data_IF_757638389500
#
_entry.id   IF_757638389500
#
_cell.length_a   1.000
_cell.length_b   1.000
_cell.length_c   1.000
_cell.angle_alpha   90.00
_cell.angle_beta   90.00
_cell.angle_gamma   90.00
#
_symmetry.space_group_name_H-M   'P 1'
#
loop_
_entity.id
_entity.type
_entity.pdbx_description
1 polymer ?
#
# COMPACT_ATOMS: atom_id res chain seq x y z
N UNK A 1 9.44 -66.04 26.61
CA UNK A 1 10.42 -67.04 26.86
C UNK A 1 10.00 -68.26 25.48
N UNK A 2 11.32 -68.20 24.82
CA UNK A 2 11.86 -69.74 23.90
C UNK A 2 11.30 -70.72 24.25
N UNK A 3 10.69 -71.34 24.06
CA UNK A 3 10.71 -73.17 24.76
C UNK A 3 12.17 -73.55 23.72
N UNK A 4 12.91 -74.40 24.33
CA UNK A 4 13.89 -74.75 23.73
C UNK A 4 14.22 -76.29 24.05
N UNK A 5 13.56 -77.25 23.32
CA UNK A 5 13.94 -78.49 23.37
C UNK A 5 14.91 -79.20 22.73
N UNK A 6 15.51 -80.03 23.12
CA UNK A 6 17.07 -80.78 22.93
C UNK A 6 16.64 -82.56 22.76
N UNK A 7 16.78 -83.42 22.43
CA UNK A 7 17.15 -84.42 22.09
C UNK A 7 18.25 -85.04 21.20
N UNK A 8 18.53 -86.57 21.74
CA UNK A 8 19.56 -87.03 21.25
C UNK A 8 19.03 -88.33 20.23
N UNK A 9 19.00 -87.97 19.05
CA UNK A 9 18.58 -89.35 18.71
C UNK A 9 19.52 -90.81 18.54
N UNK A 10 19.01 -91.89 18.46
CA UNK A 10 19.32 -93.44 18.63
C UNK A 10 20.83 -93.39 17.90
N UNK A 11 21.12 -92.39 16.67
CA UNK A 11 22.77 -92.05 16.36
C UNK A 11 23.57 -91.48 17.15
N UNK A 12 23.23 -90.79 18.08
CA UNK A 12 24.15 -89.42 18.57
C UNK A 12 24.16 -88.24 18.25
N UNK A 13 22.67 -87.48 17.08
CA UNK A 13 22.79 -86.78 16.77
C UNK A 13 21.78 -85.89 17.86
N UNK A 14 22.74 -84.73 18.13
CA UNK A 14 22.04 -83.66 18.89
C UNK A 14 20.70 -82.92 18.09
N UNK A 15 19.24 -83.18 18.05
CA UNK A 15 18.50 -81.87 17.73
C UNK A 15 18.03 -81.13 18.65
N UNK A 16 18.08 -79.67 18.03
CA UNK A 16 17.88 -79.04 18.99
C UNK A 16 16.01 -77.88 18.26
N UNK A 17 15.42 -78.23 18.94
CA UNK A 17 14.15 -77.40 18.47
C UNK A 17 13.61 -76.15 19.02
N UNK A 18 14.02 -74.87 18.55
CA UNK A 18 13.15 -73.48 18.88
C UNK A 18 11.74 -73.33 18.72
N UNK A 19 10.96 -73.28 19.78
CA UNK A 19 9.95 -72.75 19.11
C UNK A 19 9.71 -71.37 20.04
N UNK A 20 10.00 -70.49 19.08
CA UNK A 20 9.15 -69.32 18.82
C UNK A 20 7.74 -68.88 18.74
N UNK A 21 8.01 -68.07 20.10
CA UNK A 21 6.31 -68.09 20.22
C UNK A 21 5.81 -67.22 18.73
N UNK A 22 3.89 -67.38 18.43
CA UNK A 22 4.05 -66.72 17.18
C UNK A 22 3.60 -65.04 17.44
N UNK A 23 3.74 -64.70 18.57
CA UNK A 23 2.85 -63.24 18.85
C UNK A 23 4.83 -62.30 19.14
N UNK A 24 5.63 -62.87 19.08
CA UNK A 24 6.71 -61.96 19.29
C UNK A 24 7.32 -60.65 18.59
N UNK A 25 6.49 -60.62 17.34
CA UNK A 25 6.24 -59.26 16.50
C UNK A 25 5.07 -59.48 15.85
N UNK A 26 3.92 -58.21 15.80
CA UNK A 26 2.99 -58.49 15.17
C UNK A 26 2.73 -58.17 13.81
N UNK A 27 4.03 -58.88 12.40
CA UNK A 27 4.01 -58.33 11.48
C UNK A 27 2.56 -58.21 10.45
N UNK A 28 1.70 -59.06 10.55
CA UNK A 28 0.72 -58.81 9.91
C UNK A 28 0.08 -57.11 10.46
N UNK A 29 -0.18 -56.69 11.58
CA UNK A 29 -0.71 -56.01 12.43
C UNK A 29 0.57 -54.58 11.48
N UNK A 30 1.37 -54.76 11.77
CA UNK A 30 2.86 -53.73 10.92
C UNK A 30 2.47 -53.33 9.90
N UNK A 31 2.27 -54.53 8.80
CA UNK A 31 2.12 -54.48 7.41
C UNK A 31 0.66 -53.66 6.82
N UNK A 32 -0.35 -53.86 8.06
CA UNK A 32 -1.59 -53.32 8.08
C UNK A 32 -1.55 -51.77 8.05
N UNK A 33 -1.05 -51.53 9.10
CA UNK A 33 -0.90 -49.90 9.80
C UNK A 33 0.31 -49.60 8.41
N UNK A 34 0.69 -49.91 7.98
CA UNK A 34 2.15 -49.29 6.63
C UNK A 34 0.90 -49.11 5.71
N UNK A 35 0.10 -49.76 5.17
CA UNK A 35 -0.68 -49.72 4.27
C UNK A 35 -2.01 -49.04 4.34
N UNK A 36 -2.15 -48.62 5.85
CA UNK A 36 -2.94 -47.65 6.08
C UNK A 36 -2.71 -45.83 6.36
N UNK A 37 -1.32 -46.18 7.08
CA UNK A 37 -0.45 -45.15 6.53
C UNK A 37 -0.24 -44.27 5.12
N UNK A 38 0.18 -44.83 4.06
CA UNK A 38 0.75 -45.10 2.95
C UNK A 38 -0.86 -44.55 1.97
N UNK A 39 -1.87 -44.91 2.63
CA UNK A 39 -3.29 -44.67 1.93
C UNK A 39 -3.88 -43.21 2.48
N UNK A 40 -3.55 -43.11 3.73
CA UNK A 40 -3.91 -41.51 4.38
C UNK A 40 -2.55 -41.02 4.06
N UNK A 41 -1.97 -41.24 3.75
CA UNK A 41 -0.98 -40.15 3.76
C UNK A 41 -0.63 -39.67 1.98
N UNK A 42 -1.43 -40.41 1.08
CA UNK A 42 -2.01 -39.95 -0.30
C UNK A 42 -3.14 -39.47 -0.43
N UNK A 43 -4.23 -39.53 0.81
CA UNK A 43 -5.13 -38.88 0.86
C UNK A 43 -4.96 -37.36 1.02
N UNK A 44 -4.34 -37.44 2.43
CA UNK A 44 -3.84 -36.20 2.64
C UNK A 44 -3.10 -35.07 1.99
N UNK A 45 -2.36 -35.71 0.88
CA UNK A 45 -1.27 -35.21 -0.21
C UNK A 45 -2.44 -34.57 -1.33
N UNK A 46 -3.80 -35.34 -1.19
CA UNK A 46 -4.60 -34.87 -2.35
C UNK A 46 -5.16 -34.05 -1.73
N UNK A 47 -6.08 -33.78 -1.00
CA UNK A 47 -6.66 -32.85 -0.09
C UNK A 47 -6.17 -31.74 0.00
N UNK A 48 -4.46 -32.00 0.50
CA UNK A 48 -3.41 -30.53 0.64
C UNK A 48 -3.47 -29.97 -0.63
N UNK A 49 -3.44 -30.77 -1.80
CA UNK A 49 -3.54 -30.24 -3.08
C UNK A 49 -4.74 -29.30 -3.51
N UNK A 50 -6.28 -29.86 -3.20
CA UNK A 50 -7.20 -29.42 -3.20
C UNK A 50 -7.28 -28.21 -2.55
N UNK A 51 -7.17 -27.74 -1.59
CA UNK A 51 -7.00 -27.26 -0.77
C UNK A 51 -6.14 -25.90 -1.29
N UNK A 52 -4.70 -25.91 -1.44
CA UNK A 52 -4.07 -24.99 -2.50
C UNK A 52 -4.53 -24.65 -3.64
N UNK A 53 -5.06 -25.15 -4.37
CA UNK A 53 -6.03 -25.04 -5.35
C UNK A 53 -6.94 -24.11 -5.31
N UNK A 54 -7.73 -24.21 -4.09
CA UNK A 54 -9.09 -23.37 -3.72
C UNK A 54 -8.32 -21.96 -3.13
N UNK A 55 -7.23 -21.91 -2.51
CA UNK A 55 -7.18 -20.46 -2.28
C UNK A 55 -6.22 -19.48 -3.26
N UNK A 56 -5.52 -20.48 -4.58
CA UNK A 56 -5.51 -19.95 -5.25
C UNK A 56 -6.20 -19.10 -6.13
N UNK A 57 -7.22 -19.87 -6.44
CA UNK A 57 -8.78 -19.28 -6.98
C UNK A 57 -9.31 -18.36 -6.29
N UNK A 58 -9.69 -18.10 -4.44
CA UNK A 58 -10.28 -17.48 -4.05
C UNK A 58 -9.23 -15.81 -4.01
N UNK A 59 -7.91 -16.28 -4.22
CA UNK A 59 -7.23 -14.71 -4.20
C UNK A 59 -7.05 -14.26 -5.30
N UNK A 60 -7.00 -15.02 -6.68
CA UNK A 60 -7.42 -14.63 -7.81
C UNK A 60 -8.89 -14.28 -8.05
N UNK A 61 -9.78 -14.29 -7.47
CA UNK A 61 -11.06 -13.56 -7.25
C UNK A 61 -11.41 -12.37 -6.65
N UNK A 62 -10.84 -12.37 -5.43
CA UNK A 62 -10.54 -11.30 -4.48
C UNK A 62 -9.90 -9.98 -5.56
N UNK A 63 -9.17 -10.31 -6.47
CA UNK A 63 -7.96 -9.46 -6.77
C UNK A 63 -8.92 -9.12 -8.38
N UNK A 64 -9.97 -9.73 -8.84
CA UNK A 64 -10.74 -9.52 -10.12
C UNK A 64 -11.80 -8.18 -9.05
N UNK A 65 -12.15 -9.14 -8.51
CA UNK A 65 -13.16 -8.18 -7.48
C UNK A 65 -12.56 -6.45 -7.10
N UNK A 66 -11.46 -6.62 -6.66
CA UNK A 66 -11.00 -5.29 -6.29
C UNK A 66 -10.69 -4.45 -7.99
N UNK A 67 -10.53 -5.19 -8.92
CA UNK A 67 -10.05 -4.31 -10.26
C UNK A 67 -11.54 -3.87 -10.69
N UNK A 68 -12.59 -4.63 -9.99
CA UNK A 68 -13.68 -4.52 -10.84
C UNK A 68 -14.60 -3.51 -9.85
N UNK A 69 -14.31 -3.34 -8.79
CA UNK A 69 -15.25 -2.10 -7.96
C UNK A 69 -13.96 -0.71 -8.28
N UNK A 70 -12.77 -0.80 -8.45
CA UNK A 70 -11.83 0.21 -8.76
C UNK A 70 -12.48 1.42 -9.74
N UNK A 71 -12.89 -0.17 -10.96
CA UNK A 71 -13.39 0.65 -12.66
C UNK A 71 -14.74 1.31 -12.37
N UNK A 72 -15.93 0.79 -11.18
CA UNK A 72 -16.77 0.82 -11.21
C UNK A 72 -17.02 2.20 -10.37
N UNK A 73 -16.03 2.56 -9.53
CA UNK A 73 -15.66 4.30 -8.49
C UNK A 73 -15.41 4.54 -9.38
N UNK A 74 -14.23 4.22 -10.61
CA UNK A 74 -14.11 5.35 -11.28
C UNK A 74 -15.08 5.88 -12.28
N UNK A 75 -15.57 4.66 -12.62
CA UNK A 75 -17.01 5.38 -13.69
C UNK A 75 -18.04 6.19 -12.93
N UNK A 76 -18.29 6.21 -11.56
CA UNK A 76 -19.17 7.10 -10.30
C UNK A 76 -18.45 8.54 -10.31
N UNK A 77 -17.39 8.37 -10.36
CA UNK A 77 -16.52 9.64 -10.15
C UNK A 77 -15.37 10.41 -11.52
N UNK A 78 -15.84 10.17 -12.43
CA UNK A 78 -15.16 10.52 -13.48
C UNK A 78 -15.73 11.63 -14.51
N UNK A 79 -14.92 12.38 -15.02
CA UNK A 79 -15.75 13.43 -15.87
C UNK A 79 -16.19 12.97 -17.37
N UNK A 80 -15.60 11.76 -17.57
CA UNK A 80 -16.15 11.13 -18.96
C UNK A 80 -17.63 10.48 -19.03
N UNK A 81 -18.27 10.81 -20.41
CA UNK A 81 -19.12 9.81 -20.64
C UNK A 81 -19.12 8.55 -21.17
N UNK A 82 -19.74 7.48 -20.47
CA UNK A 82 -19.37 6.31 -20.78
C UNK A 82 -20.50 5.26 -21.59
N UNK A 83 -20.21 4.83 -23.15
CA UNK A 83 -21.11 4.28 -23.15
C UNK A 83 -22.31 3.17 -22.84
N UNK A 84 -22.66 2.85 -23.13
CA UNK A 84 -24.13 1.50 -23.82
C UNK A 84 -22.90 0.54 -23.39
N UNK A 85 -22.04 0.56 -24.47
CA UNK A 85 -21.31 -0.86 -24.67
C UNK A 85 -19.94 -1.01 -23.40
N UNK A 86 -19.26 -0.60 -22.69
CA UNK A 86 -18.95 -0.04 -21.56
C UNK A 86 -19.67 -0.63 -20.08
N UNK A 87 -20.44 -0.46 -20.15
CA UNK A 87 -21.28 -0.87 -18.99
C UNK A 87 -21.67 -2.21 -19.07
N UNK A 88 -22.20 -2.41 -20.72
CA UNK A 88 -22.19 -4.25 -20.82
C UNK A 88 -21.17 -4.84 -20.77
N UNK A 89 -20.11 -4.55 -20.86
CA UNK A 89 -18.51 -5.36 -21.15
C UNK A 89 -18.37 -5.38 -19.41
N UNK A 90 -19.11 -4.25 -18.67
CA UNK A 90 -18.51 -4.74 -17.26
C UNK A 90 -19.69 -5.52 -16.52
N UNK A 91 -20.87 -5.15 -17.31
CA UNK A 91 -21.58 -6.78 -16.59
C UNK A 91 -21.82 -7.91 -16.90
N UNK A 92 -21.22 -8.23 -17.94
CA UNK A 92 -20.54 -9.39 -18.58
C UNK A 92 -19.22 -9.72 -18.20
N UNK A 93 -18.07 -8.88 -17.46
CA UNK A 93 -17.32 -9.42 -16.44
C UNK A 93 -17.63 -10.14 -15.18
N UNK A 94 -19.02 -9.01 -14.69
CA UNK A 94 -19.34 -9.47 -13.27
C UNK A 94 -19.90 -10.43 -13.32
N UNK A 95 -20.64 -10.61 -14.08
CA UNK A 95 -21.50 -12.43 -14.51
C UNK A 95 -20.63 -13.44 -14.53
N UNK A 96 -19.80 -13.24 -15.18
CA UNK A 96 -18.68 -13.86 -15.27
C UNK A 96 -17.87 -14.79 -14.24
N UNK A 97 -17.82 -13.51 -12.99
CA UNK A 97 -16.88 -14.09 -12.37
C UNK A 97 -18.11 -14.03 -10.90
N UNK A 98 -19.29 -13.80 -11.26
CA UNK A 98 -20.46 -14.57 -9.92
C UNK A 98 -20.47 -16.03 -10.64
N UNK A 99 -20.37 -16.40 -12.13
CA UNK A 99 -20.66 -18.05 -12.63
C UNK A 99 -19.47 -18.38 -11.70
N UNK A 100 -17.91 -18.50 -12.04
CA UNK A 100 -17.22 -18.64 -11.62
C UNK A 100 -16.77 -18.87 -9.60
N UNK A 101 -17.52 -17.61 -9.11
CA UNK A 101 -17.41 -18.12 -7.30
C UNK A 101 -18.84 -18.88 -7.47
N UNK A 102 -19.76 -18.92 -7.98
CA UNK A 102 -20.90 -19.89 -7.78
C UNK A 102 -20.52 -21.36 -7.68
N UNK A 103 -19.44 -21.13 -9.09
CA UNK A 103 -18.76 -23.16 -9.39
C UNK A 103 -17.93 -23.63 -7.91
N UNK A 104 -17.17 -22.77 -7.82
CA UNK A 104 -16.27 -22.57 -5.97
C UNK A 104 -16.80 -22.79 -4.78
N UNK A 105 -17.85 -22.08 -4.75
CA UNK A 105 -18.73 -22.20 -3.81
C UNK A 105 -19.61 -23.83 -3.63
N UNK A 106 -19.84 -24.10 -4.83
CA UNK A 106 -20.50 -25.61 -4.77
C UNK A 106 -19.43 -26.28 -4.78
N UNK A 107 -18.32 -26.66 -4.71
CA UNK A 107 -17.30 -27.28 -4.71
C UNK A 107 -17.11 -27.75 -3.37
N UNK A 108 -16.88 -26.66 -2.66
CA UNK A 108 -16.57 -26.52 -1.26
C UNK A 108 -17.70 -27.65 -0.15
N UNK A 109 -17.07 -28.33 0.77
CA UNK A 109 -17.62 -28.94 1.51
C UNK A 109 -17.45 -27.95 2.93
N UNK A 110 -18.99 -27.42 3.10
CA UNK A 110 -18.63 -26.12 3.95
C UNK A 110 -19.00 -25.06 3.88
N UNK A 111 -19.46 -24.03 4.65
CA UNK A 111 -19.48 -22.57 4.82
C UNK A 111 -18.20 -22.12 4.81
N UNK A 112 -17.79 -21.72 3.84
CA UNK A 112 -16.45 -20.31 3.80
C UNK A 112 -16.54 -19.15 3.48
N UNK A 113 -16.55 -18.28 5.06
CA UNK A 113 -16.50 -16.87 5.13
C UNK A 113 -15.90 -15.96 4.34
N UNK A 114 -15.15 -16.20 3.47
CA UNK A 114 -14.53 -15.51 2.38
C UNK A 114 -15.04 -15.76 0.98
N UNK A 115 -15.56 -16.79 0.90
CA UNK A 115 -16.12 -17.36 -0.46
C UNK A 115 -17.81 -16.22 -0.22
N UNK A 116 -18.26 -16.47 0.98
CA UNK A 116 -19.78 -15.81 1.06
C UNK A 116 -19.98 -14.49 0.90
N UNK A 117 -18.20 -13.18 1.46
CA UNK A 117 -17.92 -11.98 1.76
C UNK A 117 -18.04 -11.73 0.02
N UNK A 118 -16.62 -12.71 -0.81
CA UNK A 118 -16.90 -12.50 -2.39
C UNK A 118 -18.12 -12.04 -3.06
N UNK A 119 -19.08 -12.99 -2.92
CA UNK A 119 -20.36 -13.49 -3.65
C UNK A 119 -21.12 -12.42 -3.23
N UNK A 120 -21.29 -11.47 -1.78
CA UNK A 120 -21.70 -10.60 -1.54
C UNK A 120 -20.94 -8.91 -2.28
N UNK A 121 -19.99 -9.28 -2.49
CA UNK A 121 -19.40 -7.75 -3.28
C UNK A 121 -19.33 -8.23 -4.26
N UNK A 122 -20.08 -9.38 -5.18
CA UNK A 122 -20.21 -9.38 -6.73
C UNK A 122 -21.66 -8.56 -6.92
N UNK A 123 -22.79 -9.29 -5.81
CA UNK A 123 -23.72 -8.65 -5.54
C UNK A 123 -24.61 -7.14 -5.76
N UNK A 124 -23.34 -6.69 -4.73
CA UNK A 124 -23.32 -5.46 -4.77
C UNK A 124 -22.93 -4.81 -5.74
N UNK A 125 -21.81 -5.03 -6.40
CA UNK A 125 -21.10 -4.45 -7.67
C UNK A 125 -22.56 -4.58 -8.91
N UNK A 126 -22.80 -5.89 -9.03
CA UNK A 126 -24.11 -6.13 -9.99
C UNK A 126 -24.98 -4.63 -9.87
N UNK A 127 -25.78 -4.44 -8.73
CA UNK A 127 -26.47 -3.56 -8.08
C UNK A 127 -25.97 -2.08 -8.58
N UNK A 128 -24.93 -1.47 -8.15
CA UNK A 128 -24.26 -0.50 -8.59
C UNK A 128 -23.92 0.07 -9.91
N UNK A 129 -23.73 -1.17 -10.53
CA UNK A 129 -23.62 -0.92 -11.90
C UNK A 129 -24.66 -0.75 -12.91
N UNK A 130 -26.04 -1.53 -12.37
CA UNK A 130 -27.40 -1.04 -12.89
C UNK A 130 -27.76 0.02 -12.70
N UNK A 131 -27.60 0.48 -11.50
CA UNK A 131 -27.47 1.93 -11.15
C UNK A 131 -27.29 3.53 -11.69
N UNK A 132 -25.52 2.95 -11.85
CA UNK A 132 -24.96 4.08 -12.54
C UNK A 132 -25.38 3.81 -13.73
N UNK A 133 -26.15 2.78 -14.30
CA UNK A 133 -25.99 2.74 -16.11
C UNK A 133 -27.64 3.56 -16.19
N UNK A 134 -28.15 3.65 -15.19
CA UNK A 134 -29.68 4.23 -15.59
C UNK A 134 -29.30 5.84 -15.27
N UNK A 135 -28.57 6.03 -13.85
CA UNK A 135 -28.08 7.41 -14.18
C UNK A 135 -27.36 7.97 -15.30
N UNK A 136 -26.57 7.43 -16.03
CA UNK A 136 -25.82 8.10 -17.08
C UNK A 136 -26.48 8.43 -18.14
N UNK A 137 -27.79 7.57 -18.32
CA UNK A 137 -28.53 7.82 -19.18
C UNK A 137 -29.54 8.83 -19.16
N UNK A 138 -29.74 9.06 -17.96
CA UNK A 138 -30.24 10.44 -17.04
C UNK A 138 -29.50 11.68 -17.28
N UNK A 139 -28.11 11.93 -17.47
CA UNK A 139 -26.93 13.04 -17.05
C UNK A 139 -27.17 13.12 -14.98
N UNK A 140 -27.56 12.24 -14.74
CA UNK A 140 -27.67 12.34 -13.34
C UNK A 140 -26.08 12.37 -12.75
N UNK A 141 -25.20 11.77 -13.33
CA UNK A 141 -24.10 11.70 -12.59
C UNK A 141 -23.22 12.41 -12.50
N UNK A 142 -23.80 13.69 -12.91
CA UNK A 142 -23.01 14.54 -13.43
C UNK A 142 -23.41 15.59 -11.89
N UNK A 143 -24.88 15.66 -11.89
CA UNK A 143 -25.01 16.09 -10.71
C UNK A 143 -25.03 15.36 -9.21
N UNK A 144 -24.80 14.32 -9.41
CA UNK A 144 -24.02 13.53 -8.56
C UNK A 144 -22.93 13.85 -7.63
N UNK A 145 -22.41 13.38 -8.50
CA UNK A 145 -21.00 13.96 -7.98
C UNK A 145 -20.38 15.88 -7.58
N UNK A 146 -21.56 16.50 -7.98
CA UNK A 146 -21.43 17.68 -7.12
C UNK A 146 -21.88 17.60 -5.79
N UNK A 147 -23.20 16.62 -5.74
CA UNK A 147 -23.58 16.49 -3.98
C UNK A 147 -22.76 15.10 -3.65
N UNK A 148 -21.61 14.84 -3.97
CA UNK A 148 -20.79 14.58 -3.21
C UNK A 148 -19.73 14.95 -2.92
N UNK A 149 -18.93 16.06 -3.74
CA UNK A 149 -18.22 17.02 -3.18
C UNK A 149 -19.10 17.68 -2.28
N UNK A 150 -20.07 18.18 -2.25
CA UNK A 150 -21.05 19.30 -1.28
C UNK A 150 -20.91 18.02 -0.11
N UNK A 151 -21.27 16.78 -0.16
CA UNK A 151 -21.47 16.30 1.52
C UNK A 151 -19.94 16.18 1.43
N UNK A 152 -18.91 15.87 1.07
CA UNK A 152 -17.49 15.71 2.03
C UNK A 152 -17.31 16.73 2.68
N UNK A 153 -17.19 17.96 2.00
CA UNK A 153 -17.40 19.46 2.18
C UNK A 153 -18.25 19.68 3.63
N UNK A 154 -19.25 19.15 3.62
CA UNK A 154 -20.42 18.95 5.24
C UNK A 154 -19.64 18.47 6.24
N UNK A 155 -19.21 16.98 5.54
CA UNK A 155 -18.45 15.86 6.61
C UNK A 155 -17.73 16.57 7.52
N UNK A 156 -16.72 17.16 6.25
CA UNK A 156 -15.23 17.88 6.92
C UNK A 156 -15.16 19.66 7.79
N UNK A 157 -16.50 19.79 7.49
CA UNK A 157 -17.37 20.87 8.58
C UNK A 157 -17.98 19.74 9.76
N UNK A 158 -18.64 19.41 9.61
CA UNK A 158 -19.22 18.41 10.79
C UNK A 158 -17.98 17.74 11.95
N UNK A 159 -17.33 17.71 11.01
CA UNK A 159 -15.78 16.79 12.08
C UNK A 159 -15.42 18.18 12.67
N UNK A 160 -14.53 19.22 12.01
CA UNK A 160 -14.34 20.18 12.98
C UNK A 160 -14.89 20.75 13.32
N UNK A 161 -16.81 20.51 14.06
CA UNK A 161 -17.16 21.35 14.05
C UNK A 161 -17.68 20.35 15.79
N UNK A 162 -17.66 19.35 15.99
CA UNK A 162 -17.94 18.28 17.12
C UNK A 162 -16.49 17.85 17.88
N UNK A 163 -15.78 18.54 17.03
CA UNK A 163 -14.00 18.48 18.56
C UNK A 163 -14.56 19.74 19.34
N UNK A 164 -15.44 19.27 20.73
CA UNK A 164 -15.92 19.92 21.41
C UNK A 164 -14.61 19.57 22.88
N UNK A 165 -13.49 18.67 22.51
CA UNK A 165 -12.87 19.07 23.70
C UNK A 165 -11.31 19.82 23.01
N UNK A 166 -11.33 21.12 23.56
CA UNK A 166 -10.07 21.52 22.66
C UNK A 166 -8.99 20.97 22.92
N UNK A 167 -8.43 20.32 20.95
CA UNK A 167 -7.02 19.70 21.57
C UNK A 167 -6.79 20.91 21.80
N UNK A 168 -4.84 20.80 22.03
CA UNK A 168 -4.11 21.65 22.14
C UNK A 168 -3.78 21.83 21.02
N UNK A 169 -4.25 23.54 20.53
CA UNK A 169 -3.59 23.66 19.33
C UNK A 169 -2.25 24.26 19.30
N UNK A 170 -2.00 23.28 17.99
CA UNK A 170 -0.46 23.79 17.76
C UNK A 170 -0.49 24.92 16.44
N UNK A 171 0.08 25.70 16.43
CA UNK A 171 0.05 26.64 15.32
C UNK A 171 0.71 26.12 14.25
N UNK A 172 -0.06 25.79 12.63
CA UNK A 172 0.91 25.06 11.92
C UNK A 172 2.29 25.76 11.56
N UNK A 173 2.95 24.85 11.11
CA UNK A 173 4.16 25.52 10.63
C UNK A 173 5.52 25.79 11.92
N UNK A 174 4.56 25.38 13.13
CA UNK A 174 5.33 25.27 14.94
C UNK A 174 5.88 24.27 15.27
N UNK A 175 6.84 23.78 15.86
CA UNK A 175 7.27 22.60 16.19
C UNK A 175 7.25 22.63 18.11
N UNK A 176 6.24 22.96 18.54
CA UNK A 176 6.19 23.64 20.00
C UNK A 176 5.50 22.51 20.91
N UNK A 177 5.18 21.56 19.33
CA UNK A 177 4.54 20.19 20.09
C UNK A 177 5.58 18.92 20.84
N UNK A 178 5.01 17.82 21.59
CA UNK A 178 5.82 16.74 21.30
C UNK A 178 6.28 15.29 21.16
N UNK A 179 5.34 15.73 19.66
CA UNK A 179 4.94 14.77 18.68
C UNK A 179 4.10 14.52 17.89
N UNK A 180 3.60 13.52 17.31
CA UNK A 180 2.75 12.38 16.87
C UNK A 180 1.92 12.14 17.40
N UNK A 181 0.80 12.27 18.21
CA UNK A 181 -0.19 11.40 19.06
C UNK A 181 -0.87 10.48 18.10
N UNK A 182 -1.89 11.03 17.25
CA UNK A 182 -2.20 9.98 16.05
C UNK A 182 -2.72 10.75 14.83
N UNK A 183 -3.56 9.88 14.13
CA UNK A 183 -4.32 10.56 12.56
C UNK A 183 -4.88 10.07 12.78
N UNK A 184 -6.16 10.74 11.95
CA UNK A 184 -7.71 10.72 11.51
C UNK A 184 -7.75 9.58 10.58
N UNK A 185 -9.23 9.44 10.72
CA UNK A 185 -9.42 8.43 9.47
C UNK A 185 -9.30 8.84 8.28
N UNK A 186 -9.01 8.35 7.21
CA UNK A 186 -8.37 8.82 5.71
C UNK A 186 -9.73 9.56 5.64
N UNK A 187 -9.43 10.61 5.13
CA UNK A 187 -10.28 11.23 4.15
C UNK A 187 -10.10 10.77 2.15
N UNK A 188 -10.96 10.45 2.22
CA UNK A 188 -10.94 9.62 0.68
C UNK A 188 -11.34 10.73 -0.34
N UNK A 189 -10.14 11.28 -0.79
CA UNK A 189 -10.35 12.62 -2.09
C UNK A 189 -10.69 12.55 -2.97
N UNK A 190 -9.94 11.25 -3.98
CA UNK A 190 -10.97 10.86 -5.20
C UNK A 190 -9.38 9.72 -5.82
N UNK A 191 -9.69 9.03 -7.01
CA UNK A 191 -8.72 8.13 -7.92
C UNK A 191 -8.20 9.10 -8.55
N UNK A 192 -6.85 8.75 -8.80
CA UNK A 192 -6.08 9.79 -9.74
C UNK A 192 -6.97 10.15 -10.96
N UNK A 193 -5.93 11.78 -11.73
CA UNK A 193 -6.74 11.64 -12.70
C UNK A 193 -5.96 10.68 -14.36
N UNK A 194 -5.69 9.67 -14.26
CA UNK A 194 -4.69 8.70 -15.10
C UNK A 194 -5.45 7.27 -14.72
N UNK A 195 -6.72 7.18 -13.52
CA UNK A 195 -6.99 6.36 -13.65
C UNK A 195 -6.53 5.10 -12.74
N UNK A 196 -7.45 3.69 -12.58
CA UNK A 196 -7.50 2.64 -11.70
C UNK A 196 -5.94 2.18 -12.32
N UNK A 197 -5.84 2.06 -13.24
CA UNK A 197 -3.93 1.63 -13.87
C UNK A 197 -3.01 2.08 -13.44
N UNK A 198 -3.21 3.36 -12.71
CA UNK A 198 -1.97 4.14 -12.17
C UNK A 198 -1.89 4.36 -10.97
N UNK A 199 -1.85 2.84 -10.50
CA UNK A 199 -1.28 2.58 -8.91
C UNK A 199 -0.29 3.33 -7.86
N UNK A 200 0.80 3.37 -9.01
CA UNK A 200 1.58 3.98 -8.27
C UNK A 200 1.73 5.90 -8.35
N UNK A 201 2.29 6.58 -7.57
CA UNK A 201 2.96 7.97 -7.72
C UNK A 201 2.33 8.85 -6.23
N UNK A 202 2.24 9.83 -6.22
CA UNK A 202 2.43 10.74 -5.30
C UNK A 202 1.70 12.55 -4.89
N UNK A 203 0.87 12.78 -4.09
CA UNK A 203 0.35 13.80 -4.45
C UNK A 203 0.71 14.55 -2.92
N UNK A 204 -0.20 15.76 -3.25
CA UNK A 204 0.07 16.40 -1.85
C UNK A 204 -0.07 18.11 -2.22
N UNK A 205 0.21 18.77 -0.89
CA UNK A 205 -0.11 20.48 -0.89
C UNK A 205 1.33 20.89 -1.30
N UNK A 206 1.16 22.40 -1.45
CA UNK A 206 2.59 22.95 -1.78
C UNK A 206 2.82 23.56 -0.16
N UNK A 207 3.99 23.42 0.24
CA UNK A 207 4.59 24.20 1.11
C UNK A 207 5.18 25.17 1.11
N UNK A 208 5.39 26.64 1.55
CA UNK A 208 6.03 27.46 1.34
C UNK A 208 5.86 28.57 2.53
N UNK A 209 6.82 28.37 3.32
CA UNK A 209 6.63 29.20 4.46
C UNK A 209 6.47 31.19 4.75
N UNK A 210 6.67 31.66 3.22
CA UNK A 210 6.21 33.07 2.94
C UNK A 210 5.11 32.71 2.84
N UNK A 211 4.56 32.17 2.32
CA UNK A 211 3.01 32.21 1.41
C UNK A 211 1.86 31.07 1.67
N UNK A 212 1.46 31.11 2.80
CA UNK A 212 0.27 30.21 3.32
C UNK A 212 -0.97 30.19 2.75
N UNK A 213 -0.99 31.26 2.10
CA UNK A 213 -2.41 31.78 1.44
C UNK A 213 -2.29 30.77 0.27
N UNK A 214 -1.66 30.65 -0.24
CA UNK A 214 -1.84 30.26 -2.06
C UNK A 214 -1.85 28.57 -1.74
N UNK A 215 -2.88 27.85 -2.11
CA UNK A 215 -3.31 26.61 -2.17
C UNK A 215 -2.75 25.82 -3.59
N UNK A 216 -1.69 25.37 -3.41
CA UNK A 216 -1.37 25.06 -4.61
C UNK A 216 -1.34 22.96 -4.14
N UNK A 217 -2.30 22.55 -5.24
CA UNK A 217 -2.11 21.32 -4.83
C UNK A 217 -1.74 20.72 -5.74
N UNK A 218 -1.30 18.96 -6.14
CA UNK A 218 -0.18 18.59 -7.17
C UNK A 218 -0.33 17.21 -7.03
N UNK A 219 -0.57 16.64 -7.99
CA UNK A 219 -0.43 14.84 -8.45
C UNK A 219 0.35 14.73 -9.34
N UNK A 220 1.02 13.49 -9.05
CA UNK A 220 2.26 13.04 -10.04
C UNK A 220 2.03 11.39 -9.70
N UNK A 221 1.01 10.63 -10.74
CA UNK A 221 1.17 9.59 -11.21
C UNK A 221 1.98 8.53 -11.85
N UNK A 222 2.82 8.02 -11.47
CA UNK A 222 3.84 7.11 -12.45
C UNK A 222 2.89 6.67 -13.54
N UNK A 223 3.88 6.37 -14.45
CA UNK A 223 3.58 4.86 -14.98
C UNK A 223 3.27 4.03 -15.07
N UNK A 224 2.41 2.69 -15.64
CA UNK A 224 2.12 1.67 -14.85
C UNK A 224 2.68 0.86 -14.98
N UNK A 225 4.24 1.03 -15.28
CA UNK A 225 5.41 0.04 -14.91
C UNK A 225 5.93 0.50 -13.48
N UNK A 226 5.17 1.33 -12.61
CA UNK A 226 5.39 1.77 -11.14
C UNK A 226 6.66 2.37 -10.88
N UNK A 227 7.33 2.67 -12.20
CA UNK A 227 9.00 3.00 -12.21
C UNK A 227 9.25 4.93 -12.44
N UNK A 228 8.80 5.48 -13.83
CA UNK A 228 8.66 6.29 -14.70
C UNK A 228 7.31 7.02 -14.04
N UNK A 229 8.06 8.74 -13.54
CA UNK A 229 7.63 9.81 -13.87
C UNK A 229 8.17 10.41 -14.88
N UNK A 230 6.63 11.10 -15.30
CA UNK A 230 6.43 11.51 -16.65
C UNK A 230 5.62 12.65 -16.52
N UNK A 231 4.74 12.97 -15.87
CA UNK A 231 3.68 14.05 -15.61
C UNK A 231 3.24 14.11 -14.79
N UNK A 232 3.08 15.62 -14.35
CA UNK A 232 2.20 15.86 -12.75
C UNK A 232 1.24 17.08 -13.71
N UNK A 233 0.09 16.93 -12.76
CA UNK A 233 -0.51 18.24 -12.74
C UNK A 233 -0.41 19.24 -11.55
N UNK A 234 -1.16 20.07 -11.72
CA UNK A 234 -0.88 21.25 -10.75
C UNK A 234 -2.22 22.15 -10.77
N UNK A 235 -2.75 22.28 -9.25
CA UNK A 235 -4.24 22.66 -9.28
C UNK A 235 -4.23 23.88 -7.99
N UNK A 236 -4.60 25.04 -8.18
CA UNK A 236 -4.60 26.13 -7.66
C UNK A 236 -5.94 25.99 -6.78
N UNK A 237 -6.79 25.09 -6.59
CA UNK A 237 -7.41 24.56 -5.02
C UNK A 237 -7.86 23.55 -4.73
N UNK A 238 -8.42 23.25 -3.67
CA UNK A 238 -8.52 21.97 -3.84
C UNK A 238 -10.09 21.22 -4.46
N UNK A 239 -10.61 22.35 -4.49
CA UNK A 239 -11.99 22.45 -5.36
C UNK A 239 -11.59 22.10 -6.79
N UNK A 240 -10.57 22.76 -7.17
CA UNK A 240 -10.16 22.54 -8.47
C UNK A 240 -9.48 21.06 -8.61
N UNK A 241 -8.95 20.57 -7.63
CA UNK A 241 -8.35 18.95 -7.70
C UNK A 241 -9.81 18.51 -7.85
N UNK A 242 -10.65 18.25 -6.73
CA UNK A 242 -11.83 17.30 -6.68
C UNK A 242 -12.58 17.57 -8.35
N UNK A 243 -12.46 18.71 -9.56
CA UNK A 243 -13.28 18.83 -10.45
C UNK A 243 -12.28 18.51 -11.59
N UNK A 244 -11.10 18.11 -11.32
CA UNK A 244 -10.03 17.63 -12.32
C UNK A 244 -10.04 18.62 -13.04
N UNK A 245 -9.92 19.50 -13.12
CA UNK A 245 -10.01 21.56 -13.24
C UNK A 245 -8.00 21.57 -13.07
N UNK A 246 -7.31 20.93 -14.03
CA UNK A 246 -6.15 21.28 -13.44
C UNK A 246 -5.52 22.64 -13.94
N UNK A 247 -4.51 23.58 -13.45
CA UNK A 247 -4.36 25.06 -13.79
C UNK A 247 -3.11 24.71 -14.86
N UNK A 248 -2.74 23.75 -14.88
CA UNK A 248 -1.98 22.59 -15.97
C UNK A 248 -1.44 21.73 -15.77
N UNK A 249 -1.38 20.76 -16.62
CA UNK A 249 -0.31 19.14 -16.61
C UNK A 249 0.86 19.31 -17.37
N UNK A 250 1.70 18.84 -16.75
CA UNK A 250 3.30 19.36 -17.49
C UNK A 250 4.28 18.31 -17.58
N UNK A 251 5.05 17.94 -18.40
CA UNK A 251 5.93 16.85 -18.57
C UNK A 251 6.92 17.50 -17.93
N UNK A 252 8.06 16.11 -17.13
CA UNK A 252 9.22 16.48 -16.83
C UNK A 252 10.20 15.39 -17.65
N UNK A 253 11.60 15.84 -17.54
CA UNK A 253 12.61 14.36 -17.98
C UNK A 253 12.32 13.48 -17.13
N UNK A 254 12.22 12.35 -17.23
CA UNK A 254 12.20 11.08 -16.30
C UNK A 254 12.62 11.11 -15.19
N UNK A 255 11.18 10.53 -14.18
CA UNK A 255 12.23 10.85 -12.62
C UNK A 255 11.57 9.22 -12.68
N UNK A 256 12.16 8.98 -11.40
CA UNK A 256 11.84 7.73 -10.82
C UNK A 256 11.35 7.48 -9.62
N UNK A 257 10.05 6.43 -9.37
CA UNK A 257 9.44 6.25 -7.92
C UNK A 257 8.95 7.44 -7.76
N UNK A 258 8.18 7.24 -6.66
CA UNK A 258 7.44 7.95 -5.87
C UNK A 258 7.63 8.46 -4.96
N UNK A 259 8.91 8.86 -4.74
CA UNK A 259 9.16 10.06 -3.22
C UNK A 259 9.36 11.22 -4.10
N UNK A 260 8.52 12.06 -4.62
CA UNK A 260 8.55 12.97 -5.29
C UNK A 260 7.91 14.38 -3.76
N UNK A 261 8.32 15.67 -4.09
CA UNK A 261 7.95 16.74 -2.73
C UNK A 261 7.83 17.73 -3.68
N UNK A 262 6.68 18.78 -3.29
CA UNK A 262 6.59 20.05 -3.63
C UNK A 262 6.60 21.10 -2.31
N UNK A 263 7.78 21.47 -3.00
CA UNK A 263 7.98 22.88 -1.77
C UNK A 263 8.30 24.41 -2.65
N UNK A 264 7.87 25.14 -1.88
CA UNK A 264 8.16 26.10 -2.76
C UNK A 264 8.32 26.78 -4.16
N UNK A 265 6.65 26.25 -5.02
CA UNK A 265 6.78 26.20 -6.35
C UNK A 265 8.07 25.34 -6.83
N UNK A 266 8.51 24.04 -6.21
CA UNK A 266 9.67 23.67 -7.02
C UNK A 266 9.39 21.98 -6.70
N UNK A 267 9.63 21.42 -7.84
CA UNK A 267 8.94 19.73 -7.72
C UNK A 267 10.67 19.40 -7.22
N UNK A 268 10.36 18.51 -6.75
CA UNK A 268 11.75 17.80 -6.38
C UNK A 268 11.09 16.30 -6.25
N UNK A 269 12.40 15.34 -6.99
CA UNK A 269 12.26 14.17 -7.80
C UNK A 269 14.01 13.57 -8.09
N UNK A 270 13.67 12.08 -8.16
CA UNK A 270 14.99 11.19 -8.51
C UNK A 270 14.77 11.13 -9.52
N UNK A 271 15.88 11.56 -10.43
CA UNK A 271 15.90 11.22 -11.92
C UNK A 271 15.90 10.07 -12.01
N UNK A 272 15.42 9.66 -13.31
CA UNK A 272 15.43 8.43 -13.72
C UNK A 272 16.66 7.59 -14.25
N UNK A 273 17.15 6.22 -13.30
CA UNK A 273 18.38 5.56 -13.59
C UNK A 273 19.47 6.00 -13.05
N UNK A 274 20.01 7.32 -12.09
CA UNK A 274 20.75 7.66 -11.68
C UNK A 274 20.67 8.08 -10.14
N UNK A 275 22.07 9.13 -9.67
CA UNK A 275 21.95 9.53 -8.29
C UNK A 275 21.53 10.88 -7.84
N UNK A 276 21.19 11.41 -9.43
CA UNK A 276 20.16 12.89 -9.31
C UNK A 276 18.90 13.13 -8.69
N UNK A 277 19.29 14.12 -7.81
CA UNK A 277 18.10 15.04 -7.09
C UNK A 277 17.93 15.94 -8.28
N UNK A 278 16.97 15.86 -8.76
CA UNK A 278 15.95 17.24 -9.40
C UNK A 278 15.28 18.25 -8.69
N UNK A 279 15.78 19.35 -8.67
CA UNK A 279 14.82 20.54 -8.70
C UNK A 279 14.06 20.75 -9.98
N UNK A 280 12.99 20.91 -9.88
CA UNK A 280 11.70 21.64 -11.12
C UNK A 280 11.77 22.34 -10.95
N UNK A 281 11.16 23.62 -11.66
CA UNK A 281 10.72 24.85 -11.59
C UNK A 281 8.85 24.62 -12.02
N UNK A 282 8.39 24.71 -11.16
CA UNK A 282 6.62 23.95 -11.92
C UNK A 282 5.64 25.61 -12.49
N UNK A 283 6.42 26.64 -12.31
CA UNK A 283 5.64 27.91 -13.25
C UNK A 283 6.60 28.09 -14.58
N UNK A 284 8.12 27.66 -14.49
CA UNK A 284 9.03 27.73 -15.33
C UNK A 284 8.77 26.57 -16.76
N UNK A 285 8.27 25.70 -15.69
CA UNK A 285 8.41 24.04 -16.33
C UNK A 285 9.93 24.10 -16.91
N UNK A 286 10.61 23.73 -15.90
CA UNK A 286 12.16 23.76 -16.30
C UNK A 286 12.89 22.98 -15.24
N UNK A 287 13.86 22.56 -15.51
CA UNK A 287 14.85 21.48 -14.25
C UNK A 287 15.89 23.13 -14.19
N UNK A 288 15.72 23.40 -12.25
CA UNK A 288 16.27 24.12 -12.95
C UNK A 288 18.24 23.72 -12.17
N UNK A 289 18.35 22.82 -11.40
CA UNK A 289 18.97 21.94 -10.68
C UNK A 289 19.00 21.02 -10.59
N UNK A 290 20.48 20.39 -11.09
CA UNK A 290 20.45 18.65 -11.29
C UNK A 290 22.07 18.50 -10.02
N UNK A 291 21.48 17.84 -8.99
CA UNK A 291 22.65 17.36 -8.04
C UNK A 291 22.85 15.56 -7.89
N UNK A 292 24.08 15.41 -8.10
CA UNK A 292 24.16 14.03 -7.58
C UNK A 292 24.20 13.66 -5.91
N UNK A 293 23.30 13.40 -5.35
CA UNK A 293 23.42 12.49 -3.87
C UNK A 293 24.60 11.00 -4.05
N UNK A 294 25.61 11.60 -3.23
CA UNK A 294 26.67 10.91 -3.67
C UNK A 294 26.29 9.64 -2.02
N UNK A 295 26.79 8.34 -2.53
CA UNK A 295 26.46 6.61 -1.95
C UNK A 295 25.37 6.48 -1.73
N UNK A 296 24.40 7.24 -2.40
CA UNK A 296 22.76 6.70 -2.60
C UNK A 296 22.94 5.51 -3.21
N UNK A 297 22.03 4.44 -2.98
CA UNK A 297 21.60 3.39 -3.89
C UNK A 297 20.86 3.58 -4.57
N UNK A 298 21.05 3.33 -5.95
CA UNK A 298 20.13 3.05 -7.23
C UNK A 298 19.49 2.09 -8.12
N UNK A 299 18.55 1.79 -8.37
CA UNK A 299 17.64 0.84 -8.57
C UNK A 299 16.80 0.42 -7.50
N UNK A 300 16.38 -0.72 -7.92
CA UNK A 300 15.30 -1.47 -6.76
C UNK A 300 16.53 -2.20 -5.56
N UNK A 301 17.57 -1.73 -4.96
CA UNK A 301 18.17 -2.52 -4.36
C UNK A 301 17.39 -2.68 -2.36
N UNK A 302 17.75 -1.24 -2.26
CA UNK A 302 16.77 -1.11 -1.11
C UNK A 302 16.06 -0.38 -0.93
N UNK A 303 14.49 -0.76 -1.69
CA UNK A 303 13.09 -0.23 -1.75
C UNK A 303 12.22 0.03 -0.48
N UNK A 304 11.49 0.52 -0.34
CA UNK A 304 10.32 0.15 0.25
C UNK A 304 9.75 -0.49 0.46
N UNK A 305 8.90 -1.54 1.43
CA UNK A 305 8.46 -2.95 1.51
C UNK A 305 7.06 -2.76 0.44
N UNK A 306 7.05 -3.34 -0.38
CA UNK A 306 5.93 -3.74 -1.35
C UNK A 306 5.46 -2.15 -2.42
N UNK A 307 6.39 -1.19 -2.45
CA UNK A 307 7.02 0.00 -2.99
C UNK A 307 8.24 0.40 -3.82
N UNK A 308 8.25 0.19 -5.04
CA UNK A 308 9.59 -0.67 -6.10
C UNK A 308 9.63 1.02 -6.14
N UNK A 309 11.06 0.94 -7.04
CA UNK A 309 11.55 2.15 -7.43
C UNK A 309 11.83 3.48 -6.62
N UNK A 310 11.79 3.25 -5.14
CA UNK A 310 11.83 4.74 -4.44
C UNK A 310 12.86 4.53 -3.59
N UNK A 311 13.93 5.01 -4.65
CA UNK A 311 15.34 4.71 -3.75
C UNK A 311 15.49 6.02 -2.97
N UNK A 312 15.61 7.13 -3.59
CA UNK A 312 15.36 8.38 -2.95
C UNK A 312 14.19 8.61 -2.78
N UNK A 313 13.39 9.34 -1.64
CA UNK A 313 12.37 9.72 -1.16
C UNK A 313 12.75 10.87 -0.25
N UNK A 314 11.86 12.55 -0.96
CA UNK A 314 11.61 13.49 -0.20
C UNK A 314 10.48 13.70 0.17
N UNK A 315 11.17 14.35 1.41
CA UNK A 315 10.65 14.89 2.75
C UNK A 315 10.23 16.56 2.68
N UNK A 316 9.22 16.91 3.36
CA UNK A 316 9.45 18.20 3.76
C UNK A 316 8.65 18.60 5.01
N UNK A 317 9.14 19.03 5.72
CA UNK A 317 8.48 19.50 7.23
C UNK A 317 8.57 21.02 7.76
N UNK A 318 8.51 21.66 8.66
CA UNK A 318 8.82 22.82 9.37
C UNK A 318 10.31 23.56 8.84
N UNK A 319 11.29 22.52 8.88
CA UNK A 319 12.10 22.93 8.86
C UNK A 319 13.21 22.80 7.54
N UNK A 320 12.13 22.47 6.74
CA UNK A 320 12.51 22.62 5.31
C UNK A 320 12.66 21.09 4.60
N UNK A 321 13.31 20.92 3.43
CA UNK A 321 13.84 19.84 2.21
C UNK A 321 14.37 18.96 2.96
N UNK A 322 14.01 17.64 3.13
CA UNK A 322 15.13 16.49 3.22
C UNK A 322 14.85 15.34 2.18
N UNK A 323 15.96 14.43 2.22
CA UNK A 323 15.51 13.05 1.46
C UNK A 323 16.25 12.04 2.36
N UNK A 324 14.76 10.74 2.00
CA UNK A 324 15.26 9.57 2.06
C UNK A 324 15.66 8.49 2.08
N UNK A 325 16.52 8.28 2.02
CA UNK A 325 17.29 6.69 1.16
C UNK A 325 17.88 5.96 1.91
N UNK A 326 18.79 4.68 1.19
CA UNK A 326 19.67 4.11 2.12
C UNK A 326 21.32 4.10 0.80
N UNK A 327 22.31 3.58 2.06
CA UNK A 327 23.64 3.52 1.05
C UNK A 327 24.04 2.13 1.90
N UNK A 328 24.78 1.70 1.09
CA UNK A 328 25.72 0.59 0.77
C UNK A 328 26.49 0.32 2.51
N UNK A 329 27.11 1.40 2.97
CA UNK A 329 27.85 1.09 3.86
C UNK A 329 26.44 1.70 5.21
N UNK A 330 25.61 2.06 5.19
CA UNK A 330 24.26 1.52 5.99
C UNK A 330 23.69 0.68 5.64
N UNK A 331 24.32 -0.44 5.22
CA UNK A 331 23.68 -2.00 4.89
C UNK A 331 22.34 -2.15 4.41
N UNK A 332 21.64 -1.04 3.88
CA UNK A 332 19.89 -0.68 3.33
C UNK A 332 19.45 -0.40 4.59
N UNK A 333 19.90 -0.19 5.40
CA UNK A 333 19.19 0.87 6.85
C UNK A 333 18.44 2.52 6.27
N UNK A 334 17.95 2.89 6.58
CA UNK A 334 16.97 4.32 6.51
C UNK A 334 18.46 5.76 6.81
N UNK A 335 18.61 6.35 5.85
CA UNK A 335 19.44 7.31 5.69
C UNK A 335 18.63 8.32 5.79
N UNK A 336 18.72 9.68 6.35
CA UNK A 336 17.89 10.37 6.51
C UNK A 336 19.38 12.19 5.97
N UNK A 337 18.98 12.58 4.72
CA UNK A 337 19.53 13.87 4.90
C UNK A 337 18.87 15.62 4.57
N UNK A 338 19.57 15.97 5.34
CA UNK A 338 18.92 17.18 5.35
C UNK A 338 19.55 18.36 3.86
N UNK A 339 18.56 18.21 3.21
CA UNK A 339 19.07 19.33 1.91
C UNK A 339 18.93 20.63 2.13
N UNK A 340 19.93 21.43 1.73
CA UNK A 340 19.88 23.05 1.35
C UNK A 340 18.90 23.33 -0.03
N UNK A 341 17.77 23.63 0.54
CA UNK A 341 16.63 23.99 -1.06
C UNK A 341 17.29 24.76 -1.69
N UNK A 342 17.97 25.64 -1.54
CA UNK A 342 18.71 26.45 -2.94
C UNK A 342 19.80 25.59 -3.71
N UNK A 343 21.18 24.93 -2.99
CA UNK A 343 21.63 24.23 -3.69
C UNK A 343 21.79 22.95 -3.98
N UNK A 344 20.31 21.95 -3.18
CA UNK A 344 20.63 21.19 -2.91
C UNK A 344 22.16 19.79 -2.40
N UNK A 345 22.47 20.98 -1.61
CA UNK A 345 23.43 20.52 -0.89
C UNK A 345 23.20 19.73 0.68
N UNK A 346 23.86 18.51 0.50
CA UNK A 346 23.71 18.10 1.69
C UNK A 346 24.08 18.39 3.06
N UNK A 347 23.38 19.28 4.07
CA UNK A 347 23.46 19.94 5.24
C UNK A 347 24.05 19.07 6.20
N UNK A 348 23.43 17.71 6.82
CA UNK A 348 23.49 16.89 7.83
C UNK A 348 23.06 15.81 7.14
N UNK A 349 23.70 14.27 7.68
CA UNK A 349 22.88 13.31 7.35
C UNK A 349 23.13 12.49 8.67
N UNK A 350 21.83 11.75 8.89
CA UNK A 350 21.72 10.30 9.85
C UNK A 350 21.75 9.36 9.23
N UNK A 351 22.31 8.39 9.98
CA UNK A 351 22.09 6.61 9.87
C UNK A 351 21.76 6.31 10.94
N UNK A 352 19.88 5.69 10.42
CA UNK A 352 19.09 4.68 11.56
C UNK A 352 19.57 3.03 11.62
N UNK A 353 19.18 2.40 12.34
CA UNK A 353 19.34 1.03 12.79
C UNK A 353 17.92 0.07 12.03
N UNK A 354 17.34 1.23 10.97
CA UNK A 354 15.92 0.69 10.85
C UNK A 354 16.33 0.06 9.32
N UNK A 355 16.00 -0.90 8.56
CA UNK A 355 15.79 -1.30 7.41
C UNK A 355 14.93 -0.90 6.55
N UNK A 356 15.31 -0.02 5.72
CA UNK A 356 14.28 0.75 4.68
C UNK A 356 13.66 -0.64 4.11
N UNK A 357 13.80 -1.88 3.52
CA UNK A 357 13.37 -2.56 2.67
C UNK A 357 12.25 -3.34 3.77
N UNK A 358 12.32 -3.13 5.19
CA UNK A 358 11.45 -3.57 6.29
C UNK A 358 10.24 -2.52 6.08
N UNK A 359 9.91 -1.32 5.98
CA UNK A 359 9.27 -0.29 6.15
C UNK A 359 8.80 0.53 5.10
N UNK A 360 7.35 0.40 5.48
CA UNK A 360 6.06 0.22 3.96
C UNK A 360 6.43 1.73 3.01
N UNK A 361 6.89 2.69 4.19
CA UNK A 361 7.06 4.63 3.91
C UNK A 361 7.47 5.08 4.57
N UNK A 362 7.51 6.66 4.77
CA UNK A 362 8.12 7.54 5.60
C UNK A 362 8.30 8.77 5.55
N UNK A 363 7.84 10.01 6.46
CA UNK A 363 7.37 10.94 6.38
C UNK A 363 9.04 11.95 7.50
N UNK A 364 8.49 13.21 7.32
CA UNK A 364 9.61 13.83 8.32
C UNK A 364 8.29 15.20 9.01
N UNK A 365 8.46 15.30 10.29
CA UNK A 365 7.52 16.03 10.93
C UNK A 365 8.36 16.55 11.69
N UNK A 366 8.83 18.07 12.14
CA UNK A 366 9.87 18.71 12.86
C UNK A 366 11.36 17.80 13.15
N UNK A 367 11.48 17.90 12.02
CA UNK A 367 13.29 16.96 12.35
C UNK A 367 13.11 15.62 12.83
N UNK A 368 12.06 14.90 13.31
CA UNK A 368 11.57 13.67 13.54
C UNK A 368 10.84 12.80 12.33
N UNK A 369 12.03 11.89 12.18
CA UNK A 369 11.31 10.63 10.49
C UNK A 369 10.25 10.14 11.34
N UNK A 370 9.22 9.45 10.61
CA UNK A 370 7.79 8.78 10.83
C UNK A 370 8.23 7.53 10.28
N UNK A 371 8.48 6.43 10.71
CA UNK A 371 8.40 5.15 9.25
C UNK A 371 6.71 3.89 9.62
N UNK A 372 6.43 3.67 8.51
CA UNK A 372 5.34 2.90 8.18
C UNK A 372 5.55 1.56 8.11
N UNK A 373 4.77 0.67 8.49
CA UNK A 373 5.17 -0.67 8.32
C UNK A 373 3.36 -1.25 7.92
N UNK A 374 2.71 -2.32 7.02
CA UNK A 374 2.05 -2.67 6.59
C UNK A 374 1.34 -3.63 7.64
N UNK A 375 0.16 -3.56 8.39
CA UNK A 375 -0.36 -4.39 9.36
C UNK A 375 -1.27 -5.56 8.90
N UNK A 376 -2.37 -4.85 7.55
CA UNK A 376 -2.95 -5.65 7.11
C UNK A 376 -3.62 -4.95 5.92
N UNK A 377 -4.25 -5.35 4.80
CA UNK A 377 -4.74 -4.68 3.70
C UNK A 377 -5.65 -3.64 3.85
N UNK A 378 -5.95 -3.06 4.90
CA UNK A 378 -6.92 -2.06 5.05
C UNK A 378 -6.00 -0.97 6.41
N UNK A 379 -4.92 -1.42 7.00
CA UNK A 379 -4.06 -1.02 7.98
C UNK A 379 -2.91 -0.49 7.89
N UNK A 380 -2.33 0.27 8.72
CA UNK A 380 -1.06 0.37 8.26
C UNK A 380 -0.60 0.98 9.69
N UNK A 381 0.77 0.85 10.48
CA UNK A 381 0.56 1.14 11.50
C UNK A 381 2.13 2.13 11.38
N UNK A 382 2.35 3.55 11.80
CA UNK A 382 3.30 4.20 12.22
C UNK A 382 4.16 3.88 13.48
N UNK A 383 5.04 2.99 13.29
CA UNK A 383 5.67 1.98 14.31
C UNK A 383 7.02 2.80 14.76
N UNK A 384 8.04 3.30 13.87
CA UNK A 384 9.59 4.09 14.28
C UNK A 384 9.30 5.07 14.17
N UNK A 385 10.13 5.67 15.16
CA UNK A 385 10.76 7.14 14.78
C UNK A 385 12.13 7.13 14.56
N UNK A 386 12.64 8.49 14.47
CA UNK A 386 14.10 8.58 14.54
C UNK A 386 14.11 10.35 14.73
N UNK A 387 14.60 10.81 15.81
CA UNK A 387 14.87 12.22 16.18
C UNK A 387 16.33 13.02 15.30
N UNK A 388 16.26 13.69 14.54
CA UNK A 388 17.77 14.33 13.70
C UNK A 388 18.00 15.12 14.85
N UNK A 389 17.34 15.86 16.00
CA UNK A 389 18.10 16.51 16.83
C UNK A 389 18.92 15.80 17.87
N UNK A 390 17.81 14.98 18.70
CA UNK A 390 19.11 14.06 19.51
C UNK A 390 19.79 12.88 19.21
N UNK A 391 19.59 12.29 18.12
CA UNK A 391 19.89 11.28 16.95
C UNK A 391 19.49 9.92 17.97
N UNK A 392 18.50 10.03 18.44
CA UNK A 392 17.93 8.85 19.18
C UNK A 392 17.02 8.17 18.63
N UNK A 393 16.61 6.80 18.52
CA UNK A 393 15.66 6.09 17.94
C UNK A 393 14.55 5.65 19.19
N UNK A 394 13.42 5.37 18.39
CA UNK A 394 12.24 5.34 19.40
C UNK A 394 11.01 4.20 18.93
N UNK A 395 10.55 4.04 19.63
CA UNK A 395 8.76 2.97 18.59
C UNK A 395 7.68 3.71 19.30
N UNK A 396 6.76 4.11 18.51
CA UNK A 396 5.27 3.90 18.46
C UNK A 396 4.35 3.08 18.16
N UNK A 397 2.91 3.51 18.43
CA UNK A 397 1.96 2.63 17.92
C UNK A 397 1.02 3.23 17.38
N UNK A 398 0.94 3.96 16.07
CA UNK A 398 0.01 4.87 15.59
C UNK A 398 -0.77 4.54 14.57
N UNK A 399 -1.74 4.15 14.52
CA UNK A 399 -2.60 2.87 13.38
C UNK A 399 -3.21 4.10 12.48
N UNK A 400 -3.16 3.77 11.43
CA UNK A 400 -3.79 4.59 10.12
C UNK A 400 -4.27 3.45 9.07
N UNK A 401 -5.71 3.50 9.32
CA UNK A 401 -6.29 3.34 8.33
C UNK A 401 -5.80 3.37 6.89
N UNK A 402 -6.61 2.67 5.95
CA UNK A 402 -6.21 3.09 4.45
C UNK A 402 -7.28 2.18 3.50
N UNK A 403 -7.39 2.49 2.81
CA UNK A 403 -8.27 2.15 1.49
C UNK A 403 -7.95 1.08 0.99
N UNK A 404 -6.93 0.92 0.50
CA UNK A 404 -6.60 0.03 -0.77
C UNK A 404 -4.84 -0.78 0.13
N UNK A 405 -4.68 -2.12 -0.26
CA UNK A 405 -3.51 -3.23 0.68
C UNK A 405 -1.96 -2.18 0.30
N UNK A 406 -2.00 -1.42 -0.58
CA UNK A 406 -0.64 -0.48 -0.59
C UNK A 406 0.24 0.85 -0.56
N UNK A 407 0.23 1.62 0.27
CA UNK A 407 0.54 2.93 -0.07
C UNK A 407 2.14 3.37 -0.09
N UNK A 408 1.80 4.27 -1.63
CA UNK A 408 2.45 3.85 -2.16
C UNK A 408 3.70 5.43 -2.21
N UNK A 409 2.85 6.62 -1.60
CA UNK A 409 3.79 7.75 -1.17
C UNK A 409 2.79 8.27 0.57
N UNK A 410 3.58 9.00 0.98
CA UNK A 410 3.64 9.93 2.30
C UNK A 410 3.88 10.93 2.37
N UNK A 411 3.37 12.31 2.27
CA UNK A 411 3.67 13.42 2.35
C UNK A 411 3.11 14.04 3.35
N UNK A 412 4.03 14.61 4.71
CA UNK A 412 3.92 15.78 5.12
C UNK A 412 3.40 16.83 4.66
N UNK A 413 2.22 17.78 5.50
CA UNK A 413 2.31 18.99 4.75
C UNK A 413 2.53 20.05 6.10
N UNK A 414 3.70 21.32 6.61
CA UNK A 414 3.63 21.24 7.95
C UNK A 414 2.09 22.57 7.88
N UNK A 415 1.72 23.51 6.58
CA UNK A 415 0.84 24.64 6.40
C UNK A 415 -0.57 24.37 6.86
N UNK A 416 -0.54 23.02 6.78
CA UNK A 416 -2.01 22.34 7.25
C UNK A 416 -2.20 21.28 8.08
N UNK A 417 -1.01 20.86 8.61
CA UNK A 417 -0.46 19.72 9.52
C UNK A 417 -1.28 18.41 9.00
N UNK A 418 -1.11 17.92 7.60
CA UNK A 418 -1.82 16.93 7.12
C UNK A 418 -0.91 15.83 6.52
N UNK A 419 -1.37 14.95 6.48
CA UNK A 419 -0.50 13.63 5.73
C UNK A 419 -1.35 13.39 4.21
N UNK A 420 -0.80 13.83 3.35
CA UNK A 420 -1.15 13.08 1.67
C UNK A 420 -0.32 12.25 1.68
N UNK A 421 -1.53 10.79 1.15
CA UNK A 421 -1.04 9.63 0.64
C UNK A 421 -1.78 9.00 -0.21
N UNK A 422 -0.90 8.67 -1.20
CA UNK A 422 -1.62 8.01 -2.51
C UNK A 422 -1.35 6.15 -2.17
N UNK A 423 -2.61 6.34 -2.47
CA UNK A 423 -2.96 4.30 -2.00
C UNK A 423 -3.72 3.71 -3.20
N UNK A 424 -2.48 3.21 -3.65
CA UNK A 424 -2.93 1.88 -4.81
C UNK A 424 -3.73 3.12 -5.47
N UNK A 425 -3.47 4.09 -6.23
CA UNK A 425 -4.44 4.85 -6.94
C UNK A 425 -4.68 5.99 -6.38
N UNK A 426 -5.46 5.92 -5.54
CA UNK A 426 -6.11 6.63 -4.56
C UNK A 426 -5.59 7.83 -3.72
N UNK A 427 -6.45 9.83 -3.98
CA UNK A 427 -6.10 10.28 -2.82
C UNK A 427 -6.10 10.22 -1.63
N UNK A 428 -5.63 9.91 -0.47
CA UNK A 428 -6.06 10.10 0.63
C UNK A 428 -5.60 11.29 1.73
N UNK A 429 -6.55 11.48 2.41
CA UNK A 429 -5.43 12.13 3.22
C UNK A 429 -6.15 12.24 4.89
N UNK A 430 -5.48 12.67 5.42
CA UNK A 430 -5.06 12.26 7.08
C UNK A 430 -5.09 13.92 7.70
N UNK A 431 -6.20 14.04 9.21
CA UNK A 431 -5.35 14.88 9.78
C UNK A 431 -4.50 14.41 10.71
N UNK A 432 -3.48 14.95 11.15
CA UNK A 432 -2.14 14.79 11.85
C UNK A 432 -2.74 15.31 13.58
N UNK A 433 -2.62 14.68 14.48
CA UNK A 433 -2.97 15.16 15.83
C UNK A 433 -2.02 15.15 16.73
N UNK A 434 -1.36 16.27 17.41
CA UNK A 434 -0.06 16.18 18.18
C UNK A 434 -0.47 16.14 19.72
N UNK A 435 0.65 15.67 20.10
CA UNK A 435 0.54 15.89 21.72
C UNK A 435 1.96 17.04 22.19
#
# INVERSE_FOLDING_TARGET
FANVSGSVDDKGTCQCSVYLPDTTFPVQQVERLEIIATTLSAKFESELSQVREYAKMVALYQQKILNLTIRVEYMESSSVSYTELDFQLLKVEISELDRLVTQLKSSLVGSNVIVEQIYMEIRNLTILVGELESMDKNNILAIRRQIVSLQNRLKECEENANKTTAPLYFPPGSCIHNGLLNVSQPYVVKLNWRGSSYKYGSWGRDYSASNSENEVYWVAPLNTDGRRLEYYRIYSSFDNLLLFQPTYESRITYGEGSGVALYNNFLYYHEYNSRYMVKHDIKRNTGVLRKELQDAVIGNRFPYAGVSWQGLDFAVDESGLWVIYSTEDSMGNIVISKLNETTLDVLNTWQTRQYKSSVSNAFMVCGVLYATRPMNTRKEEIFYIYDTTTGQEGRTSIIMEKKLDTIQSIDYNPADQKLYVYNDGYLLRYDVIFQ
#
